data_IF_575970356802
#
_entry.id   IF_575970356802
#
_cell.length_a   1.000
_cell.length_b   1.000
_cell.length_c   1.000
_cell.angle_alpha   90.00
_cell.angle_beta   90.00
_cell.angle_gamma   90.00
#
_symmetry.space_group_name_H-M   'P 1'
#
loop_
_entity.id
_entity.type
_entity.pdbx_description
1 polymer ?
#
# COMPACT_ATOMS: atom_id res chain seq x y z
N UNK A 1 8.08 -13.02 -12.88
CA UNK A 1 6.79 -12.18 -12.39
C UNK A 1 5.58 -11.98 -13.17
N UNK A 2 4.46 -12.36 -12.01
CA UNK A 2 2.95 -11.89 -13.15
C UNK A 2 2.97 -10.44 -13.34
N UNK A 3 2.38 -10.51 -14.43
CA UNK A 3 1.91 -9.01 -14.81
C UNK A 3 0.34 -8.63 -15.29
N UNK A 4 -0.06 -7.90 -14.51
CA UNK A 4 -1.87 -7.43 -14.50
C UNK A 4 -2.17 -6.45 -14.89
N UNK A 5 -3.11 -6.31 -16.26
CA UNK A 5 -3.77 -5.35 -16.46
C UNK A 5 -4.99 -4.86 -15.53
N UNK A 6 -5.41 -3.87 -15.18
CA UNK A 6 -6.68 -3.68 -14.14
C UNK A 6 -7.45 -2.84 -14.50
N UNK A 7 -8.88 -2.54 -14.72
CA UNK A 7 -9.05 -1.22 -14.84
C UNK A 7 -11.06 -0.95 -14.24
N UNK A 8 -11.42 0.04 -14.17
CA UNK A 8 -12.94 0.29 -13.64
C UNK A 8 -13.30 0.79 -12.74
N UNK A 9 -13.92 0.84 -11.49
CA UNK A 9 -14.46 1.24 -10.38
C UNK A 9 -13.61 0.89 -9.42
N UNK A 10 -13.25 1.83 -8.23
CA UNK A 10 -12.53 1.51 -7.00
C UNK A 10 -12.68 0.33 -6.74
N UNK A 11 -13.95 -0.65 -6.52
CA UNK A 11 -14.49 -1.66 -5.98
C UNK A 11 -14.23 -2.39 -7.34
N UNK A 12 -14.02 -2.56 -8.25
CA UNK A 12 -14.13 -3.57 -9.36
C UNK A 12 -12.54 -3.71 -9.29
N UNK A 13 -11.61 -2.63 -9.02
CA UNK A 13 -9.89 -2.76 -8.97
C UNK A 13 -9.12 -3.62 -7.91
N UNK A 14 -10.09 -3.32 -6.45
CA UNK A 14 -10.10 -3.94 -5.68
C UNK A 14 -10.50 -5.65 -5.77
N UNK A 15 -11.39 -5.82 -6.37
CA UNK A 15 -11.87 -7.32 -6.89
C UNK A 15 -10.86 -7.93 -7.72
N UNK A 16 -10.88 -7.08 -8.19
CA UNK A 16 -9.31 -8.19 -9.22
C UNK A 16 -8.35 -8.21 -8.75
N UNK A 17 -7.32 -7.48 -7.34
CA UNK A 17 -6.23 -7.83 -6.90
C UNK A 17 -6.64 -8.52 -5.97
N UNK A 18 -8.03 -8.82 -5.26
CA UNK A 18 -8.06 -10.06 -4.56
C UNK A 18 -8.25 -11.18 -5.20
N UNK A 19 -8.96 -11.22 -6.45
CA UNK A 19 -8.60 -12.43 -6.95
C UNK A 19 -7.33 -12.34 -7.37
N UNK A 20 -6.64 -12.23 -7.96
CA UNK A 20 -5.61 -12.19 -8.29
C UNK A 20 -4.69 -12.90 -6.63
N UNK A 21 -4.58 -12.27 -5.60
CA UNK A 21 -4.18 -12.71 -4.71
C UNK A 21 -4.98 -14.34 -3.56
N UNK A 22 -6.22 -13.99 -4.09
CA UNK A 22 -7.09 -15.27 -3.10
C UNK A 22 -6.20 -16.63 -2.97
N UNK A 23 -5.14 -17.08 -3.90
CA UNK A 23 -4.85 -18.86 -3.67
C UNK A 23 -3.70 -18.43 -2.44
N UNK A 24 -3.15 -17.52 -3.05
CA UNK A 24 -1.97 -17.30 -1.93
C UNK A 24 -2.33 -16.52 -0.38
N UNK A 25 -3.79 -16.03 -0.28
CA UNK A 25 -3.73 -15.53 1.01
C UNK A 25 -4.70 -16.34 1.62
N UNK A 26 -5.17 -17.43 1.65
CA UNK A 26 -5.77 -18.75 2.27
C UNK A 26 -4.80 -19.71 1.96
N UNK A 27 -4.15 -20.27 1.51
CA UNK A 27 -3.00 -20.87 1.47
C UNK A 27 -1.68 -20.95 2.02
N UNK A 28 -1.36 -19.35 2.15
CA UNK A 28 -0.15 -18.74 2.96
C UNK A 28 0.04 -17.73 4.02
N UNK A 29 -0.92 -16.98 3.84
CA UNK A 29 -0.66 -15.87 4.22
C UNK A 29 -1.56 -15.78 6.06
N UNK A 30 -3.13 -16.54 5.60
CA UNK A 30 -3.61 -16.90 6.67
C UNK A 30 -2.95 -17.73 7.98
N UNK A 31 -2.00 -18.31 7.12
CA UNK A 31 -1.50 -19.29 7.84
C UNK A 31 0.01 -18.96 8.73
N UNK A 32 -0.12 -17.75 8.85
CA UNK A 32 1.18 -17.00 9.40
C UNK A 32 0.81 -16.87 11.20
N UNK A 33 1.97 -16.44 11.95
CA UNK A 33 1.46 -16.33 13.29
C UNK A 33 1.34 -14.76 13.06
N UNK A 34 1.91 -14.02 12.24
CA UNK A 34 1.88 -12.38 12.26
C UNK A 34 0.33 -12.29 11.50
N UNK A 35 -0.47 -12.53 10.90
CA UNK A 35 -1.70 -13.01 10.15
C UNK A 35 -2.77 -12.87 11.33
N UNK A 36 -2.18 -14.32 12.50
CA UNK A 36 -3.26 -14.52 13.89
C UNK A 36 -3.39 -12.89 14.94
N UNK A 37 -2.42 -12.71 14.92
CA UNK A 37 -1.67 -11.25 15.84
C UNK A 37 -2.27 -10.16 15.19
N UNK A 38 -2.23 -9.53 13.85
CA UNK A 38 -3.05 -8.85 13.05
C UNK A 38 -4.57 -8.94 13.24
N UNK A 39 -4.81 -9.72 12.94
CA UNK A 39 -7.15 -10.49 13.01
C UNK A 39 -7.76 -10.31 14.12
N UNK A 40 -6.69 -10.92 15.07
CA UNK A 40 -7.27 -10.14 16.44
C UNK A 40 -7.16 -8.89 17.18
N UNK A 41 -7.15 -8.30 16.05
CA UNK A 41 -7.07 -6.63 16.69
C UNK A 41 -8.49 -5.60 15.65
N UNK A 42 -8.80 -6.98 14.95
CA UNK A 42 -9.88 -6.24 14.04
C UNK A 42 -10.74 -5.48 14.19
N UNK A 43 -11.59 -5.95 15.54
CA UNK A 43 -12.49 -5.59 16.53
C UNK A 43 -12.11 -4.36 17.80
N UNK A 44 -11.10 -4.08 17.16
CA UNK A 44 -10.23 -3.29 18.91
C UNK A 44 -11.11 -1.76 18.32
N UNK A 45 -10.89 -1.55 19.59
CA UNK A 45 -11.32 0.12 19.01
C UNK A 45 -10.54 1.13 18.10
N UNK A 46 -8.88 0.99 18.64
CA UNK A 46 -8.25 1.73 17.57
C UNK A 46 -8.60 1.38 16.02
N UNK A 47 -8.77 -0.17 15.66
CA UNK A 47 -8.88 -0.68 14.34
C UNK A 47 -10.24 -0.01 13.65
N UNK A 48 -11.54 0.23 14.79
CA UNK A 48 -12.39 0.64 14.50
C UNK A 48 -12.97 2.24 13.78
N UNK A 49 -11.83 2.72 14.93
CA UNK A 49 -11.57 4.67 14.78
C UNK A 49 -10.95 4.81 13.58
N UNK A 50 -9.76 3.49 12.61
CA UNK A 50 -9.22 3.74 11.78
C UNK A 50 -10.42 3.60 10.38
N UNK A 51 -10.88 2.86 10.85
CA UNK A 51 -12.27 2.10 9.55
C UNK A 51 -13.00 3.80 9.23
N UNK A 52 -13.54 4.14 10.85
CA UNK A 52 -14.62 5.33 10.27
C UNK A 52 -13.85 6.43 9.87
N UNK A 53 -12.72 6.71 9.90
CA UNK A 53 -11.64 7.64 9.02
C UNK A 53 -11.54 7.05 7.64
N UNK A 54 -11.18 6.08 7.66
CA UNK A 54 -10.76 5.80 5.87
C UNK A 54 -12.26 5.88 5.34
N UNK A 55 -13.22 5.20 5.52
CA UNK A 55 -14.45 5.24 4.99
C UNK A 55 -15.04 6.91 4.99
N UNK A 56 -14.73 7.68 5.90
CA UNK A 56 -14.89 9.40 5.89
C UNK A 56 -14.36 10.14 4.84
N UNK A 57 -12.92 10.11 4.73
CA UNK A 57 -11.68 10.61 3.91
C UNK A 57 -11.66 9.80 3.05
N UNK A 58 -11.55 8.70 2.80
CA UNK A 58 -11.07 8.06 1.67
C UNK A 58 -12.23 7.28 0.82
N UNK A 59 -12.99 7.24 0.93
CA UNK A 59 -14.48 6.53 0.00
C UNK A 59 -14.14 5.74 -0.97
N UNK A 60 -13.61 6.29 -1.71
CA UNK A 60 -12.84 5.31 -3.36
C UNK A 60 -11.90 4.24 -2.48
N UNK A 61 -10.98 4.74 -1.68
CA UNK A 61 -9.73 3.68 -1.04
C UNK A 61 -10.89 2.51 -0.31
N UNK A 62 -11.55 2.92 0.41
CA UNK A 62 -12.93 2.11 1.16
C UNK A 62 -13.59 1.22 0.46
N UNK A 63 -13.85 1.47 -0.98
CA UNK A 63 -14.51 0.78 -2.17
C UNK A 63 -13.77 -0.43 -2.56
N UNK A 64 -12.35 0.23 -2.78
CA UNK A 64 -11.18 -0.70 -3.23
C UNK A 64 -11.07 -1.69 -2.36
N UNK A 65 -10.98 -1.29 -0.97
CA UNK A 65 -10.62 -2.70 0.11
C UNK A 65 -11.96 -3.41 0.08
N UNK A 66 -13.29 -3.37 0.43
CA UNK A 66 -14.21 -4.44 -0.32
C UNK A 66 -14.76 -4.96 -1.46
N UNK A 67 -14.00 -4.24 -2.55
CA UNK A 67 -13.63 -5.43 -3.75
C UNK A 67 -12.63 -6.31 -3.40
N UNK A 68 -11.87 -5.82 -2.74
CA UNK A 68 -10.43 -6.57 -2.16
C UNK A 68 -10.68 -7.61 -1.30
N UNK A 69 -11.67 -7.34 -0.58
CA UNK A 69 -12.26 -8.48 0.30
C UNK A 69 -13.04 -9.28 -0.44
N UNK A 70 -14.32 -8.91 -1.57
CA UNK A 70 -14.96 -9.68 -2.42
C UNK A 70 -14.03 -10.80 -2.97
N UNK A 71 -12.71 -10.00 -4.06
CA UNK A 71 -12.11 -11.02 -4.66
C UNK A 71 -11.53 -12.14 -4.09
N UNK A 72 -10.22 -11.66 -2.44
CA UNK A 72 -9.97 -12.44 -1.66
C UNK A 72 -11.29 -13.76 -0.94
N UNK A 73 -12.14 -13.58 -1.18
CA UNK A 73 -13.44 -14.79 -0.72
C UNK A 73 -13.22 -14.21 1.12
N UNK A 74 -12.77 -13.21 1.65
CA UNK A 74 -12.64 -13.33 2.58
C UNK A 74 -13.07 -11.77 3.41
N UNK A 75 -13.56 -12.26 5.09
CA UNK A 75 -13.71 -10.70 5.89
C UNK A 75 -13.52 -9.49 5.63
N UNK A 76 -14.49 -8.51 5.28
CA UNK A 76 -13.59 -7.12 5.37
C UNK A 76 -13.30 -6.62 6.56
N UNK A 77 -13.51 -7.19 7.58
CA UNK A 77 -12.79 -6.66 8.72
C UNK A 77 -11.74 -7.38 8.66
N UNK A 78 -10.79 -8.50 8.49
CA UNK A 78 -9.69 -8.94 8.26
C UNK A 78 -8.93 -8.68 7.50
N UNK A 79 -9.28 -8.27 6.09
CA UNK A 79 -8.98 -7.58 5.08
C UNK A 79 -8.26 -6.33 5.28
N UNK A 80 -9.55 -5.42 5.58
CA UNK A 80 -8.79 -4.01 6.78
C UNK A 80 -7.83 -3.93 7.67
N UNK A 81 -7.50 -5.01 8.99
CA UNK A 81 -6.77 -4.86 9.46
C UNK A 81 -5.57 -6.12 9.46
N UNK A 82 -5.33 -6.26 7.92
CA UNK A 82 -4.04 -6.74 7.14
C UNK A 82 -3.72 -5.66 6.88
N UNK A 83 -4.62 -4.62 6.04
CA UNK A 83 -4.32 -3.77 5.45
C UNK A 83 -3.69 -2.44 6.32
N UNK A 84 -4.35 -2.33 7.72
CA UNK A 84 -3.18 -1.63 8.71
C UNK A 84 -2.13 -2.24 9.68
N UNK A 85 -1.76 -3.83 9.32
CA UNK A 85 -0.87 -4.71 9.90
C UNK A 85 0.15 -3.91 10.41
N UNK A 86 0.96 -2.67 10.01
CA UNK A 86 2.18 -2.21 10.57
C UNK A 86 1.90 -0.90 11.32
N UNK A 87 0.15 -0.15 11.75
CA UNK A 87 -0.06 0.49 12.47
C UNK A 87 -0.61 -0.37 13.45
N UNK A 88 -1.25 -1.45 13.54
CA UNK A 88 -1.45 -2.27 14.55
C UNK A 88 -0.45 -2.97 15.72
N UNK A 89 0.76 -3.52 14.68
CA UNK A 89 1.52 -4.13 15.37
C UNK A 89 2.90 -4.02 15.30
N UNK A 90 3.80 -4.00 15.89
CA UNK A 90 5.40 -4.31 15.16
C UNK A 90 5.60 -5.42 14.58
N UNK A 91 5.90 -4.91 13.23
CA UNK A 91 6.64 -5.62 12.12
C UNK A 91 8.30 -5.91 12.78
N UNK A 92 8.74 -7.32 12.45
CA UNK A 92 9.96 -7.28 12.65
C UNK A 92 10.46 -7.32 11.68
N UNK A 93 9.69 -7.91 10.73
CA UNK A 93 10.43 -8.96 9.28
C UNK A 93 10.59 -7.93 8.04
N UNK A 94 9.64 -7.34 8.14
CA UNK A 94 10.24 -6.63 6.76
C UNK A 94 11.13 -5.87 6.32
N UNK A 95 12.49 -5.54 5.67
CA UNK A 95 13.46 -4.60 5.19
C UNK A 95 13.13 -4.38 3.75
N UNK A 96 13.35 -3.13 3.21
CA UNK A 96 13.67 -2.51 1.87
C UNK A 96 15.05 -1.65 2.02
N UNK A 97 15.61 -1.33 0.74
CA UNK A 97 16.47 -1.24 0.02
C UNK A 97 16.14 -0.35 -1.04
N UNK A 98 16.23 1.08 -0.76
CA UNK A 98 16.13 2.06 -1.86
C UNK A 98 17.20 3.73 -2.36
N UNK A 99 17.41 3.05 -3.09
CA UNK A 99 18.79 3.70 -3.96
C UNK A 99 17.93 4.91 -4.95
N UNK A 100 18.77 6.17 -4.77
CA UNK A 100 18.15 7.76 -5.43
C UNK A 100 19.21 7.96 -6.46
N UNK A 101 19.76 8.55 -6.95
CA UNK A 101 20.74 9.54 -7.76
C UNK A 101 20.72 9.66 -8.60
N UNK A 102 22.27 10.30 -9.60
CA UNK A 102 21.54 10.45 -11.04
C UNK A 102 22.28 9.64 -12.04
N UNK A 103 22.55 8.81 -12.85
CA UNK A 103 23.53 8.50 -13.75
C UNK A 103 24.38 9.31 -14.73
N UNK A 104 25.35 8.90 -15.00
CA UNK A 104 26.60 9.57 -15.51
C UNK A 104 26.17 10.41 -16.92
N UNK A 105 24.83 10.73 -17.32
CA UNK A 105 23.88 11.21 -18.39
C UNK A 105 23.25 12.04 -17.95
N UNK A 106 23.20 12.32 -16.29
CA UNK A 106 22.41 13.03 -15.68
C UNK A 106 21.09 13.01 -15.00
N UNK A 107 20.51 11.94 -15.40
CA UNK A 107 19.21 11.02 -15.66
C UNK A 107 19.32 10.86 -13.77
N UNK A 108 18.06 11.18 -13.51
CA UNK A 108 17.49 10.81 -11.98
C UNK A 108 17.07 9.13 -12.07
N UNK A 109 17.58 8.37 -10.98
CA UNK A 109 17.20 7.04 -10.95
C UNK A 109 16.84 6.70 -9.61
N UNK A 110 15.84 6.38 -9.25
CA UNK A 110 15.20 5.08 -7.94
C UNK A 110 14.88 3.98 -8.49
N UNK A 111 16.04 3.35 -7.53
CA UNK A 111 15.57 1.80 -7.35
C UNK A 111 15.27 1.55 -6.33
N UNK A 112 14.56 -0.02 -6.28
CA UNK A 112 14.32 -0.24 -5.09
C UNK A 112 14.32 -1.94 -5.06
N UNK A 113 14.80 -2.67 -3.47
CA UNK A 113 15.07 -3.76 -3.96
C UNK A 113 13.64 -4.19 -2.94
N UNK A 114 12.55 -4.98 -2.89
CA UNK A 114 11.45 -4.91 -1.90
C UNK A 114 11.68 -6.58 -1.16
N UNK A 115 12.03 -6.40 0.28
CA UNK A 115 12.60 -7.77 1.02
C UNK A 115 10.98 -7.96 1.95
N UNK A 116 9.48 -8.44 1.14
CA UNK A 116 8.88 -8.55 2.19
C UNK A 116 8.55 -10.13 2.24
N UNK A 117 7.69 -10.71 2.67
CA UNK A 117 7.45 -12.40 3.03
C UNK A 117 7.72 -13.32 2.13
N UNK A 118 8.99 -14.02 2.45
CA UNK A 118 9.28 -15.31 1.66
C UNK A 118 8.21 -15.88 1.53
N UNK A 119 7.35 -16.32 1.93
CA UNK A 119 6.36 -17.06 1.01
C UNK A 119 5.71 -17.00 0.30
N UNK A 120 5.75 -15.48 -0.56
CA UNK A 120 4.82 -14.81 -1.28
C UNK A 120 5.46 -14.55 -2.52
N UNK A 121 7.12 -14.79 -2.64
CA UNK A 121 7.84 -14.45 -3.38
C UNK A 121 7.18 -15.12 -5.04
N UNK A 122 6.68 -16.04 -5.10
CA UNK A 122 6.30 -16.25 -6.06
C UNK A 122 5.00 -16.12 -6.36
N UNK A 123 4.02 -15.06 -5.77
CA UNK A 123 2.74 -14.74 -5.86
C UNK A 123 2.45 -13.46 -5.70
N UNK A 124 3.95 -12.47 -5.69
CA UNK A 124 3.56 -11.14 -6.21
C UNK A 124 3.61 -10.85 -7.93
N UNK A 125 2.68 -9.40 -8.05
CA UNK A 125 2.97 -8.95 -9.77
C UNK A 125 3.70 -7.62 -9.78
N UNK A 126 3.78 -7.27 -10.96
CA UNK A 126 3.79 -5.69 -11.57
C UNK A 126 2.42 -5.79 -12.10
N UNK A 127 1.27 -4.93 -11.20
CA UNK A 127 0.10 -4.24 -11.55
C UNK A 127 0.02 -2.92 -12.29
N UNK A 128 -0.70 -2.84 -13.44
CA UNK A 128 -1.11 -1.68 -14.22
C UNK A 128 -2.60 -1.72 -14.18
N UNK A 129 -2.75 -0.30 -13.06
CA UNK A 129 -4.28 -0.25 -12.97
C UNK A 129 -4.76 1.29 -13.54
N UNK A 130 -6.03 1.16 -14.33
CA UNK A 130 -6.76 2.33 -15.07
C UNK A 130 -7.71 2.74 -14.26
N UNK A 131 -7.94 3.14 -13.07
CA UNK A 131 -8.99 3.39 -12.44
C UNK A 131 -10.07 3.98 -12.85
N UNK A 132 -11.83 4.11 -12.78
CA UNK A 132 -12.54 5.09 -13.53
C UNK A 132 -12.08 6.52 -12.96
N UNK A 133 -11.70 6.80 -11.57
CA UNK A 133 -12.08 7.98 -10.78
C UNK A 133 -10.38 8.12 -10.20
N UNK A 134 -9.42 8.53 -10.53
CA UNK A 134 -8.32 9.01 -10.28
C UNK A 134 -7.17 8.55 -11.66
N UNK A 135 -6.13 8.51 -11.08
CA UNK A 135 -4.80 8.04 -11.58
C UNK A 135 -4.36 6.94 -11.99
N UNK A 136 -4.04 6.90 -13.26
CA UNK A 136 -3.39 5.47 -13.74
C UNK A 136 -2.38 5.34 -13.07
N UNK A 137 -1.78 4.57 -12.43
CA UNK A 137 -0.67 3.71 -11.92
C UNK A 137 -0.10 2.50 -12.49
N UNK A 138 1.17 2.05 -12.51
CA UNK A 138 1.78 0.97 -12.04
C UNK A 138 2.62 0.48 -10.66
N UNK A 139 2.15 -0.12 -10.00
CA UNK A 139 2.45 -0.99 -8.81
C UNK A 139 3.32 -2.24 -9.10
N UNK A 140 4.18 -2.08 -7.90
CA UNK A 140 4.20 -3.96 -7.25
C UNK A 140 2.97 -4.21 -6.52
N UNK A 141 2.54 -5.55 -6.68
CA UNK A 141 1.41 -5.86 -5.88
C UNK A 141 1.40 -7.11 -4.82
N UNK A 142 1.50 -7.44 -3.64
CA UNK A 142 1.13 -8.32 -2.88
C UNK A 142 0.05 -8.95 -2.69
N UNK A 143 -0.14 -10.30 -2.61
CA UNK A 143 -1.62 -10.85 -2.33
C UNK A 143 -2.04 -10.05 -0.55
N UNK A 144 -3.14 -9.96 -1.00
CA UNK A 144 -4.15 -9.29 0.09
C UNK A 144 -3.89 -7.75 0.17
N UNK A 145 -3.35 -7.20 -0.14
CA UNK A 145 -2.74 -5.87 0.19
C UNK A 145 -3.75 -4.61 -1.24
N UNK A 146 -3.71 -3.29 -1.01
CA UNK A 146 -3.83 -2.28 -1.72
C UNK A 146 -2.35 -1.70 -2.52
N UNK A 147 -2.27 -1.20 -3.45
CA UNK A 147 -1.19 -0.93 -4.12
C UNK A 147 -0.72 0.44 -3.17
N UNK A 148 0.73 0.71 -3.08
CA UNK A 148 1.20 1.79 -2.98
C UNK A 148 2.36 1.98 -1.95
N UNK A 149 1.95 0.63 -1.19
CA UNK A 149 3.53 0.49 0.24
C UNK A 149 4.71 0.22 0.13
N UNK A 150 4.85 -0.28 -1.72
CA UNK A 150 6.04 -0.66 -2.00
C UNK A 150 6.88 0.36 -3.35
N UNK A 151 6.42 -0.36 -4.01
CA UNK A 151 7.06 1.12 -4.90
C UNK A 151 5.96 0.97 -6.19
N UNK A 152 6.05 1.97 -7.08
CA UNK A 152 4.67 2.65 -7.91
C UNK A 152 5.29 3.78 -8.26
N UNK A 153 4.68 4.02 -9.84
CA UNK A 153 4.82 5.43 -10.72
C UNK A 153 3.46 5.44 -11.53
N UNK A 154 3.12 7.10 -11.31
CA UNK A 154 1.47 7.19 -11.78
C UNK A 154 1.88 7.90 -12.93
N UNK A 155 0.81 8.26 -13.76
CA UNK A 155 0.77 8.73 -15.26
C UNK A 155 1.29 9.95 -15.40
N UNK A 156 1.03 10.89 -13.95
CA UNK A 156 1.96 12.29 -13.59
C UNK A 156 3.84 11.63 -14.10
N UNK A 157 3.88 10.82 -13.55
CA UNK A 157 5.32 10.64 -13.57
C UNK A 157 5.95 10.87 -11.83
N UNK A 158 4.90 11.01 -11.16
CA UNK A 158 5.23 10.91 -9.67
C UNK A 158 5.12 9.51 -9.15
N UNK A 159 6.82 8.98 -8.80
CA UNK A 159 6.95 7.50 -8.09
C UNK A 159 6.95 7.73 -6.90
N UNK A 160 6.77 6.63 -6.20
CA UNK A 160 6.94 6.50 -4.66
C UNK A 160 7.64 5.25 -4.29
N UNK A 161 8.45 5.03 -3.75
CA UNK A 161 8.95 3.83 -3.23
C UNK A 161 9.07 4.23 -1.63
N UNK A 162 8.74 2.92 -1.32
CA UNK A 162 8.51 2.83 0.37
C UNK A 162 9.04 1.57 1.43
N UNK A 163 10.39 2.05 2.29
CA UNK A 163 11.05 1.52 2.98
C UNK A 163 10.34 1.49 4.56
N UNK A 164 10.24 0.19 5.14
CA UNK A 164 9.35 0.02 6.15
C UNK A 164 10.35 0.71 7.27
N UNK A 165 9.56 1.50 8.33
CA UNK A 165 10.25 2.07 9.48
C UNK A 165 9.51 1.80 10.88
N UNK A 166 9.81 1.07 12.07
CA UNK A 166 9.46 0.74 12.98
C UNK A 166 9.08 2.15 13.76
N UNK A 167 8.06 2.74 13.40
CA UNK A 167 7.08 3.55 14.24
C UNK A 167 7.02 3.31 16.10
N UNK A 168 7.64 3.97 16.97
CA UNK A 168 7.87 3.60 18.14
C UNK A 168 6.37 3.75 18.63
N UNK A 169 5.87 4.81 18.43
CA UNK A 169 4.83 5.89 18.58
C UNK A 169 3.64 5.62 17.54
N UNK A 170 2.75 4.89 17.75
CA UNK A 170 0.96 4.59 16.76
C UNK A 170 -0.09 5.65 17.60
N UNK A 171 0.31 6.42 17.11
CA UNK A 171 -0.89 7.22 17.72
C UNK A 171 -2.64 6.40 16.91
N UNK A 172 -3.14 7.25 17.49
CA UNK A 172 -4.89 7.31 16.58
C UNK A 172 -4.78 8.47 15.71
N UNK A 173 -5.02 7.36 14.60
CA UNK A 173 -4.45 8.84 12.88
C UNK A 173 -5.28 7.58 11.55
N UNK A 174 -4.93 8.50 10.68
CA UNK A 174 -4.69 7.31 9.44
C UNK A 174 -4.19 6.36 9.11
N UNK A 175 -4.35 5.05 8.61
CA UNK A 175 -3.18 4.05 8.18
C UNK A 175 -2.35 4.60 7.40
N UNK A 176 -0.85 4.38 7.73
CA UNK A 176 -0.19 4.61 6.66
C UNK A 176 0.21 4.06 5.28
N UNK A 177 -0.69 2.89 5.22
CA UNK A 177 -0.92 2.19 3.64
C UNK A 177 -2.09 2.95 3.26
N UNK A 178 -3.21 3.89 3.43
CA UNK A 178 -4.25 3.97 3.01
C UNK A 178 -3.57 5.22 2.48
N UNK A 179 -2.69 6.03 3.35
CA UNK A 179 -1.47 7.45 3.04
C UNK A 179 -1.11 7.34 1.58
N UNK A 180 0.12 5.93 1.43
CA UNK A 180 0.40 5.68 0.86
C UNK A 180 -0.36 5.48 -0.57
N UNK A 181 -1.41 4.64 -0.72
CA UNK A 181 -2.27 4.16 -1.89
C UNK A 181 -3.19 5.87 -1.84
N UNK A 182 -3.37 6.39 -1.37
CA UNK A 182 -4.12 7.93 -2.09
C UNK A 182 -3.06 8.96 -2.77
N UNK A 183 -1.46 8.67 -1.42
CA UNK A 183 -0.79 9.05 -3.00
C UNK A 183 0.12 9.14 -4.12
N UNK A 184 -0.84 7.99 -4.49
CA UNK A 184 -0.66 7.45 -6.02
C UNK A 184 -1.44 8.48 -7.01
N UNK A 185 -2.65 8.44 -6.61
CA UNK A 185 -3.46 9.89 -7.12
C UNK A 185 -3.30 11.04 -7.65
N UNK A 186 -1.77 11.81 -6.54
CA UNK A 186 -1.44 12.74 -6.80
C UNK A 186 -0.55 13.53 -7.95
N UNK A 187 -0.95 14.10 -8.64
CA UNK A 187 -0.45 14.77 -9.79
C UNK A 187 0.59 15.30 -9.97
N UNK A 188 0.69 15.35 -8.46
CA UNK A 188 2.36 16.12 -8.51
C UNK A 188 2.90 16.05 -7.03
N UNK A 189 4.60 16.09 -7.37
CA UNK A 189 5.18 15.71 -5.97
C UNK A 189 5.07 16.17 -4.43
N UNK A 190 4.36 18.09 -4.63
CA UNK A 190 4.02 18.72 -4.13
C UNK A 190 2.75 17.92 -3.14
N UNK A 191 1.82 17.33 -3.78
CA UNK A 191 0.52 16.93 -3.29
C UNK A 191 0.57 15.57 -3.05
N UNK A 192 1.54 14.67 -3.08
CA UNK A 192 1.92 13.28 -3.02
C UNK A 192 2.34 13.55 -1.47
N UNK A 193 3.66 14.70 -1.18
CA UNK A 193 4.40 14.77 0.47
C UNK A 193 2.96 15.87 1.22
N UNK A 194 2.22 16.56 0.64
CA UNK A 194 0.92 16.56 1.60
C UNK A 194 -0.24 15.75 1.61
N UNK A 195 -0.43 14.74 1.05
CA UNK A 195 -0.95 13.62 1.48
C UNK A 195 -0.09 12.53 2.38
N UNK A 196 1.16 12.25 2.20
CA UNK A 196 1.92 11.37 2.87
C UNK A 196 2.22 11.91 4.36
N UNK A 197 2.60 13.35 4.16
CA UNK A 197 2.37 14.35 5.53
C UNK A 197 1.30 14.77 6.64
N UNK A 198 -0.16 14.24 6.08
CA UNK A 198 -1.47 14.70 6.54
C UNK A 198 -1.30 14.01 8.14
N UNK A 199 -2.25 14.73 8.83
CA UNK A 199 -2.06 14.71 10.31
C UNK A 199 -3.91 14.76 10.88
N UNK A 200 -3.83 13.30 11.64
CA UNK A 200 -3.05 12.73 12.33
C UNK A 200 -2.86 11.32 11.63
N UNK A 201 -1.55 10.71 11.49
CA UNK A 201 -0.99 9.26 11.06
C UNK A 201 -0.96 8.58 12.13
N UNK A 202 -1.53 6.75 11.73
CA UNK A 202 -1.83 6.02 12.75
C UNK A 202 0.16 5.31 13.03
N UNK A 203 0.86 5.48 11.42
CA UNK A 203 2.07 5.30 11.51
C UNK A 203 2.76 5.90 10.71
N UNK A 204 3.87 5.44 10.17
CA UNK A 204 4.81 5.92 8.90
C UNK A 204 5.46 4.93 8.71
N UNK A 205 5.55 5.39 7.04
CA UNK A 205 6.95 4.72 6.14
C UNK A 205 7.60 5.55 6.01
N UNK A 206 8.76 5.35 5.50
CA UNK A 206 9.46 6.15 4.98
C UNK A 206 9.42 6.27 3.35
N UNK A 207 9.53 7.15 2.49
CA UNK A 207 9.11 7.39 1.31
C UNK A 207 10.01 7.99 0.17
N UNK A 208 10.66 7.49 -0.52
CA UNK A 208 11.49 8.45 -1.15
C UNK A 208 10.62 8.48 -2.37
N UNK A 209 10.52 9.96 -3.00
CA UNK A 209 9.49 10.89 -3.60
C UNK A 209 10.07 11.32 -5.15
N UNK A 210 9.66 11.07 -6.61
CA UNK A 210 10.60 11.68 -7.61
C UNK A 210 9.47 12.17 -8.46
N UNK A 211 9.82 12.39 -9.19
CA UNK A 211 9.25 12.99 -10.59
C UNK A 211 10.00 13.53 -11.91
N UNK A 212 11.14 13.01 -12.03
CA UNK A 212 12.28 13.32 -13.15
C UNK A 212 13.01 14.58 -12.86
N UNK A 213 12.48 14.99 -12.04
CA UNK A 213 13.41 16.44 -11.85
C UNK A 213 13.89 16.34 -10.62
N UNK A 214 13.43 15.74 -9.36
CA UNK A 214 13.46 16.01 -7.87
C UNK A 214 13.41 14.53 -7.31
N UNK A 215 13.98 14.74 -6.64
CA UNK A 215 13.54 12.76 -5.67
C UNK A 215 13.90 13.56 -4.20
N UNK A 216 12.75 13.92 -3.47
CA UNK A 216 12.55 13.57 -1.65
C UNK A 216 12.69 12.47 -1.24
N UNK A 217 12.95 12.21 -0.02
CA UNK A 217 13.24 11.65 1.32
C UNK A 217 11.86 12.16 2.62
N UNK A 218 11.08 10.99 2.80
CA UNK A 218 9.98 11.78 3.78
C UNK A 218 10.01 10.62 4.92
N UNK A 219 9.78 10.71 5.99
CA UNK A 219 10.06 9.44 7.35
C UNK A 219 8.89 10.16 8.44
#
# INVERSE_FOLDING_TARGET
>A
MKKLEISGSAFAVGQELGAFGREAWHAKLTQTALWQTVTAMKDAEQTRRMRSRVQSQFPLIWQELEGLARGLEAPLDEVFAWNCRGDLVRSTSDGCTTVAGSTAEGELIIAHNEDGFPQLRSDCAIVSITPDDGLAFTSFAYPGSICGHTFAVNEKGVVNTVNNIRAVHRPDGMPRQILARAALNAATLDEAITILTSEPRAGAFHHTLGNGETVVCLA
#
